data_IF_368593957269
#
_entry.id   IF_368593957269
#
_cell.length_a   1.000
_cell.length_b   1.000
_cell.length_c   1.000
_cell.angle_alpha   90.00
_cell.angle_beta   90.00
_cell.angle_gamma   90.00
#
_symmetry.space_group_name_H-M   'P 1'
#
loop_
_entity.id
_entity.type
_entity.pdbx_description
1 polymer ?
#
# COMPACT_ATOMS: atom_id res chain seq x y z
N UNK A 1 -24.78 17.84 -1.19
CA UNK A 1 -23.56 17.60 -2.03
C UNK A 1 -23.25 16.31 -2.33
N UNK A 2 -23.19 15.81 -3.94
CA UNK A 2 -23.17 14.43 -3.90
C UNK A 2 -21.60 14.34 -3.95
N UNK A 3 -20.90 14.00 -2.74
CA UNK A 3 -19.38 13.71 -2.68
C UNK A 3 -19.10 12.53 -3.39
N UNK A 4 -18.71 12.56 -5.00
CA UNK A 4 -18.80 10.99 -4.83
C UNK A 4 -17.04 10.63 -4.04
N UNK A 5 -17.11 9.47 -3.67
CA UNK A 5 -15.87 9.28 -3.49
C UNK A 5 -15.22 8.64 -4.04
N UNK A 6 -13.72 8.81 -4.44
CA UNK A 6 -12.98 8.69 -5.56
C UNK A 6 -11.74 7.59 -5.14
N UNK A 7 -11.90 6.47 -5.33
CA UNK A 7 -10.31 5.71 -5.23
C UNK A 7 -9.38 6.33 -6.02
N UNK A 8 -7.96 6.50 -5.66
CA UNK A 8 -6.91 6.87 -6.62
C UNK A 8 -5.50 6.16 -5.66
N UNK A 9 -5.01 5.58 -6.40
CA UNK A 9 -3.33 5.17 -5.78
C UNK A 9 -2.16 6.44 -5.45
N UNK A 10 -2.84 7.90 -6.27
CA UNK A 10 -2.28 8.83 -6.32
C UNK A 10 -2.09 9.60 -5.10
N UNK A 11 -1.12 10.10 -4.48
CA UNK A 11 -0.96 11.24 -2.97
C UNK A 11 -2.14 12.03 -3.37
N UNK A 12 -3.21 12.12 -2.54
CA UNK A 12 -4.37 12.94 -2.17
C UNK A 12 -4.27 13.55 -1.01
N UNK A 13 -4.75 14.96 -0.78
CA UNK A 13 -5.00 16.02 0.69
C UNK A 13 -6.36 15.46 1.34
N UNK A 14 -6.02 15.09 2.74
CA UNK A 14 -7.28 14.94 3.21
C UNK A 14 -7.95 13.09 3.03
N UNK A 15 -6.86 12.51 2.42
CA UNK A 15 -7.39 11.27 1.53
C UNK A 15 -7.02 10.46 3.13
N UNK A 16 -7.96 9.09 3.21
CA UNK A 16 -7.78 8.56 4.30
C UNK A 16 -7.05 6.66 3.17
N UNK A 17 -6.43 6.36 4.18
CA UNK A 17 -5.77 5.36 3.69
C UNK A 17 -6.53 3.83 3.63
N UNK A 18 -6.75 3.43 2.49
CA UNK A 18 -7.87 1.82 2.47
C UNK A 18 -6.99 0.87 2.45
N UNK A 19 -7.02 0.08 3.64
CA UNK A 19 -6.31 -1.03 3.57
C UNK A 19 -7.48 -2.05 4.04
N UNK A 20 -7.84 -2.61 2.61
CA UNK A 20 -8.74 -3.64 2.01
C UNK A 20 -8.36 -4.63 0.70
N UNK A 21 -8.45 -5.99 1.45
CA UNK A 21 -8.50 -6.74 0.18
C UNK A 21 -9.16 -7.40 -0.58
N UNK A 22 -9.13 -6.82 -2.00
CA UNK A 22 -10.41 -6.99 -2.87
C UNK A 22 -10.82 -7.94 -2.85
N UNK A 23 -12.20 -8.21 -2.71
CA UNK A 23 -12.42 -9.85 -2.70
C UNK A 23 -12.30 -10.55 -4.11
N UNK A 24 -11.78 -11.84 -3.78
CA UNK A 24 -11.87 -12.52 -5.25
C UNK A 24 -12.71 -13.10 -5.41
N UNK A 25 -13.82 -12.77 -6.68
CA UNK A 25 -15.00 -13.58 -6.71
C UNK A 25 -15.33 -14.94 -7.42
N UNK A 26 -16.01 -15.79 -7.59
CA UNK A 26 -16.56 -17.09 -7.88
C UNK A 26 -15.84 -16.95 -9.16
N UNK A 27 -14.68 -17.64 -9.40
CA UNK A 27 -13.74 -18.53 -10.63
C UNK A 27 -14.54 -19.56 -10.92
N UNK A 28 -15.10 -20.26 -10.73
CA UNK A 28 -15.88 -21.38 -11.29
C UNK A 28 -17.27 -21.85 -11.09
N UNK A 29 -18.13 -21.27 -11.83
CA UNK A 29 -19.41 -22.26 -12.18
C UNK A 29 -19.91 -23.10 -12.93
N UNK A 30 -19.20 -23.66 -13.88
CA UNK A 30 -19.80 -24.31 -15.38
C UNK A 30 -18.32 -25.26 -15.39
N UNK A 31 -16.93 -25.66 -14.49
CA UNK A 31 -16.55 -27.37 -14.41
C UNK A 31 -15.14 -26.54 -15.41
N UNK A 32 -14.88 -25.01 -16.11
CA UNK A 32 -14.01 -24.41 -16.11
C UNK A 32 -13.28 -23.22 -15.44
N UNK A 33 -12.20 -23.31 -14.98
CA UNK A 33 -11.70 -21.75 -13.98
C UNK A 33 -11.27 -20.59 -14.80
N UNK A 34 -11.91 -19.63 -14.61
CA UNK A 34 -11.51 -18.41 -15.46
C UNK A 34 -10.90 -17.47 -14.61
N UNK A 35 -9.65 -17.62 -14.41
CA UNK A 35 -8.95 -16.84 -13.92
C UNK A 35 -8.32 -15.64 -14.43
N UNK A 36 -8.73 -13.78 -13.99
CA UNK A 36 -8.16 -13.03 -14.37
C UNK A 36 -6.52 -12.75 -14.77
N UNK A 37 -6.17 -11.98 -14.99
CA UNK A 37 -4.59 -11.73 -15.42
C UNK A 37 -4.02 -11.59 -13.98
N UNK A 38 -4.89 -10.34 -13.38
CA UNK A 38 -4.91 -9.59 -12.42
C UNK A 38 -4.56 -10.59 -11.05
N UNK A 39 -5.81 -11.55 -10.97
CA UNK A 39 -5.69 -12.67 -9.79
C UNK A 39 -4.70 -13.56 -9.80
N UNK A 40 -4.21 -14.12 -11.21
CA UNK A 40 -3.28 -14.90 -11.20
C UNK A 40 -1.72 -14.50 -11.01
N UNK A 41 -1.71 -13.42 -11.61
CA UNK A 41 -0.52 -12.41 -10.48
C UNK A 41 -0.69 -12.28 -9.38
N UNK A 42 -1.21 -12.35 -8.84
CA UNK A 42 -1.25 -12.20 -7.29
C UNK A 42 -1.23 -13.51 -6.58
N UNK A 43 -1.70 -14.59 -7.37
CA UNK A 43 -1.68 -16.13 -6.89
C UNK A 43 -0.17 -16.44 -6.92
N UNK A 44 0.52 -15.88 -7.91
CA UNK A 44 1.67 -16.44 -8.62
C UNK A 44 2.90 -15.45 -7.10
N UNK A 45 3.14 -14.28 -6.65
CA UNK A 45 3.03 -13.62 -5.76
C UNK A 45 3.34 -13.91 -4.02
N UNK A 46 1.77 -14.69 -4.01
CA UNK A 46 1.64 -15.34 -2.91
C UNK A 46 2.53 -16.60 -2.84
N UNK A 47 2.61 -17.48 -3.74
CA UNK A 47 2.85 -18.78 -3.86
C UNK A 47 4.55 -18.37 -4.07
N UNK A 48 5.07 -17.49 -4.14
CA UNK A 48 6.59 -17.05 -3.63
C UNK A 48 7.10 -16.96 -2.97
N UNK A 49 5.93 -16.04 -2.46
CA UNK A 49 6.30 -15.40 -0.76
C UNK A 49 6.27 -16.79 0.09
N UNK A 50 5.26 -17.80 -0.29
CA UNK A 50 5.09 -18.54 0.24
C UNK A 50 6.54 -19.68 0.33
N UNK A 51 6.83 -19.88 -0.71
CA UNK A 51 8.00 -20.49 -0.85
C UNK A 51 9.58 -19.96 -0.30
N UNK A 52 9.53 -18.65 -0.03
CA UNK A 52 10.64 -18.03 0.48
C UNK A 52 10.59 -17.59 1.77
N UNK A 53 8.66 -18.37 2.43
CA UNK A 53 8.82 -17.74 3.66
C UNK A 53 10.30 -18.89 4.35
N UNK A 54 10.42 -19.87 4.14
CA UNK A 54 11.25 -20.53 5.60
C UNK A 54 12.76 -20.12 5.29
N UNK A 55 13.15 -19.08 4.69
CA UNK A 55 14.65 -18.52 4.31
C UNK A 55 14.70 -17.01 4.59
N UNK A 56 13.34 -16.59 4.48
CA UNK A 56 13.07 -15.00 4.69
C UNK A 56 12.62 -14.34 6.02
N UNK A 57 11.71 -15.45 6.54
CA UNK A 57 10.87 -15.20 7.54
C UNK A 57 10.07 -14.28 7.39
N UNK A 58 9.59 -13.91 6.01
CA UNK A 58 8.61 -12.57 5.61
C UNK A 58 7.36 -12.89 5.36
N UNK A 59 6.34 -12.70 5.72
CA UNK A 59 4.56 -12.68 5.00
C UNK A 59 4.51 -12.11 3.46
N UNK A 60 3.09 -12.40 2.97
CA UNK A 60 3.03 -12.26 1.92
C UNK A 60 3.07 -10.95 1.55
N UNK A 61 2.85 -10.05 2.10
CA UNK A 61 2.87 -8.59 1.60
C UNK A 61 4.18 -7.83 2.39
N UNK A 62 4.77 -8.29 3.05
CA UNK A 62 6.48 -7.64 3.59
C UNK A 62 6.77 -8.16 2.15
N UNK A 63 6.64 -9.93 1.72
CA UNK A 63 7.59 -9.93 0.43
C UNK A 63 7.05 -9.02 -0.99
N UNK A 64 6.32 -8.92 -1.22
CA UNK A 64 5.53 -8.22 -1.98
C UNK A 64 6.50 -6.73 -2.05
N UNK A 65 6.43 -6.16 -0.95
CA UNK A 65 7.08 -4.88 -0.37
C UNK A 65 8.53 -4.76 -1.08
N UNK A 66 9.16 -5.65 -0.39
CA UNK A 66 10.63 -6.22 -0.41
C UNK A 66 11.05 -6.05 -1.79
N UNK A 67 9.60 -6.79 -2.72
CA UNK A 67 9.99 -7.62 -4.48
C UNK A 67 10.28 -6.11 -5.35
N UNK A 68 9.22 -5.21 -5.01
CA UNK A 68 8.86 -3.84 -4.99
C UNK A 68 9.76 -3.08 -4.60
N UNK A 69 10.65 -3.07 -4.04
CA UNK A 69 11.86 -2.11 -3.59
C UNK A 69 13.46 -3.00 -3.80
N UNK A 70 13.27 -4.05 -4.11
CA UNK A 70 14.38 -4.96 -5.26
C UNK A 70 14.96 -3.91 -5.77
N UNK A 71 14.70 -2.88 -6.55
CA UNK A 71 15.07 -2.28 -7.67
C UNK A 71 15.72 -0.63 -7.16
N UNK A 72 15.27 -0.70 -6.11
CA UNK A 72 16.00 1.07 -4.96
C UNK A 72 17.43 0.65 -4.60
N UNK A 73 18.09 1.64 -4.51
CA UNK A 73 19.30 1.51 -4.20
C UNK A 73 19.17 1.68 -2.42
N UNK A 74 20.26 1.18 -1.82
CA UNK A 74 20.16 1.17 -0.29
C UNK A 74 20.13 2.43 0.67
N UNK A 75 20.51 4.02 -0.01
CA UNK A 75 19.97 4.62 0.73
C UNK A 75 18.43 5.17 0.27
N UNK A 76 17.68 4.96 -0.84
CA UNK A 76 16.76 5.08 -1.49
C UNK A 76 15.56 3.95 -0.37
N UNK A 77 16.08 2.54 -0.24
CA UNK A 77 15.48 1.59 0.43
C UNK A 77 15.38 1.96 1.82
N UNK A 78 16.23 2.86 2.69
CA UNK A 78 16.39 3.18 3.97
C UNK A 78 15.30 4.35 4.18
N UNK A 79 15.38 5.19 3.19
CA UNK A 79 14.40 6.42 3.28
C UNK A 79 13.09 6.27 3.20
N UNK A 80 12.98 4.71 2.53
CA UNK A 80 11.34 4.75 2.21
C UNK A 80 10.87 4.34 3.49
N UNK A 81 11.64 3.63 4.58
CA UNK A 81 11.27 2.69 5.71
C UNK A 81 11.07 4.02 6.60
N UNK A 82 12.02 5.36 6.75
CA UNK A 82 11.70 6.70 7.49
C UNK A 82 10.29 7.15 7.10
N UNK A 83 10.02 7.23 5.81
CA UNK A 83 9.28 8.21 5.77
C UNK A 83 7.97 7.06 5.48
N UNK A 84 7.44 5.89 5.49
CA UNK A 84 6.34 5.07 5.98
C UNK A 84 6.22 5.16 7.31
N UNK A 85 7.46 4.73 8.11
CA UNK A 85 7.06 5.21 9.57
C UNK A 85 6.31 6.49 9.86
N UNK A 86 6.82 7.77 9.07
CA UNK A 86 6.52 8.90 9.52
C UNK A 86 5.26 9.19 8.78
N UNK A 87 4.33 8.65 8.09
CA UNK A 87 3.37 8.99 7.27
C UNK A 87 1.94 8.01 8.33
N UNK A 88 2.69 6.66 8.95
CA UNK A 88 1.99 6.42 9.44
C UNK A 88 1.88 7.13 11.16
N UNK A 89 3.19 7.67 11.65
CA UNK A 89 2.44 8.04 12.85
C UNK A 89 1.87 9.66 12.60
N UNK A 90 2.13 10.37 11.61
CA UNK A 90 1.11 11.29 11.03
C UNK A 90 -0.32 10.98 10.59
N UNK A 91 -0.35 10.04 10.28
CA UNK A 91 -2.04 9.58 9.90
C UNK A 91 -2.46 8.98 11.32
N UNK A 92 -1.90 8.59 12.13
CA UNK A 92 -2.28 8.13 13.34
C UNK A 92 -2.82 9.96 14.39
N UNK A 93 -2.22 10.59 14.12
CA UNK A 93 -2.38 11.96 14.92
C UNK A 93 -3.58 12.27 14.23
N UNK A 94 -3.69 12.45 12.59
CA UNK A 94 -4.53 13.12 11.96
C UNK A 94 -6.10 12.17 12.32
N UNK A 95 -5.57 11.03 12.84
CA UNK A 95 -7.56 10.63 13.10
C UNK A 95 -7.79 11.28 14.58
N UNK A 96 -6.55 11.01 15.46
CA UNK A 96 -6.67 11.49 16.77
C UNK A 96 -7.06 12.87 17.18
N UNK A 97 -6.61 13.89 15.78
CA UNK A 97 -6.88 15.17 16.35
C UNK A 97 -7.54 15.91 16.35
N UNK A 98 -7.81 17.62 16.68
CA UNK A 98 -8.99 18.58 16.98
C UNK A 98 -9.30 18.90 15.72
N UNK A 99 -9.64 19.11 14.62
CA UNK A 99 -10.09 20.15 13.62
C UNK A 99 -9.19 20.93 13.20
N UNK A 100 -8.57 22.26 14.12
CA UNK A 100 -8.00 22.93 13.99
C UNK A 100 -6.29 22.56 13.27
N UNK A 101 -6.00 21.82 13.81
CA UNK A 101 -4.43 21.10 13.61
C UNK A 101 -4.65 19.94 12.54
N UNK A 102 -5.96 19.75 12.37
CA UNK A 102 -5.86 17.99 10.90
C UNK A 102 -5.35 19.32 9.67
N UNK A 103 -5.62 20.31 9.01
CA UNK A 103 -5.18 20.89 7.89
C UNK A 103 -3.64 21.41 7.91
N UNK A 104 -2.88 21.88 9.22
CA UNK A 104 -1.60 21.43 8.96
C UNK A 104 -1.26 19.37 8.86
N UNK A 105 -1.67 18.87 9.48
CA UNK A 105 -0.96 17.46 9.18
C UNK A 105 -1.53 16.65 7.95
N UNK A 106 -2.69 17.33 7.25
CA UNK A 106 -2.89 16.76 6.34
C UNK A 106 -2.13 17.32 4.90
N UNK A 107 -1.29 18.31 5.18
CA UNK A 107 -0.31 18.91 4.12
C UNK A 107 1.02 18.23 4.74
N UNK A 108 1.30 18.24 5.77
CA UNK A 108 2.33 17.15 5.99
C UNK A 108 2.43 15.93 5.41
N UNK A 109 1.38 15.14 5.65
CA UNK A 109 0.74 13.95 5.29
C UNK A 109 1.04 13.83 3.82
N UNK A 110 0.53 14.83 2.93
CA UNK A 110 0.54 14.92 1.20
C UNK A 110 2.01 14.84 0.91
N UNK A 111 2.98 15.76 1.39
CA UNK A 111 4.23 15.74 1.14
C UNK A 111 5.03 14.83 1.54
N UNK A 112 4.87 13.97 2.90
CA UNK A 112 5.59 12.79 3.01
C UNK A 112 5.18 11.46 1.70
N UNK A 113 3.75 11.28 1.86
CA UNK A 113 3.03 10.57 0.25
C UNK A 113 3.86 10.99 -0.88
N UNK A 114 3.82 11.99 -1.44
CA UNK A 114 4.34 12.34 -2.41
C UNK A 114 6.41 12.08 -2.39
N UNK A 115 6.99 12.42 -1.21
CA UNK A 115 7.77 11.83 -1.39
C UNK A 115 8.17 10.46 -1.71
N UNK A 116 7.12 9.63 -0.73
CA UNK A 116 7.18 8.34 -1.06
C UNK A 116 7.04 7.73 -2.14
N UNK A 117 5.96 8.45 -2.81
CA UNK A 117 5.96 8.19 -4.45
C UNK A 117 7.00 8.55 -5.22
N UNK A 118 6.88 8.98 -5.07
CA UNK A 118 8.12 9.69 -6.13
C UNK A 118 9.56 8.78 -5.88
N UNK A 119 10.26 8.43 -4.79
CA UNK A 119 11.01 7.43 -4.76
C UNK A 119 10.78 5.88 -5.27
N UNK A 120 9.65 5.63 -5.62
CA UNK A 120 9.08 4.25 -5.91
C UNK A 120 9.23 3.33 -5.19
N UNK A 121 8.96 3.42 -3.63
CA UNK A 121 8.14 3.14 -2.51
C UNK A 121 7.20 2.79 -3.11
#
# INVERSE_FOLDING_TARGET
MDGKIAYTDKPCLGAQRLDVMPTRGVNKLSGQTRIGADVAREHHQEGMARAFKPLTGMNEQQFATETRRYRLDGRSKRECRTLEAAILDNEQRERSGMRDTVDALQQEILELRQRYHKLGC
#
